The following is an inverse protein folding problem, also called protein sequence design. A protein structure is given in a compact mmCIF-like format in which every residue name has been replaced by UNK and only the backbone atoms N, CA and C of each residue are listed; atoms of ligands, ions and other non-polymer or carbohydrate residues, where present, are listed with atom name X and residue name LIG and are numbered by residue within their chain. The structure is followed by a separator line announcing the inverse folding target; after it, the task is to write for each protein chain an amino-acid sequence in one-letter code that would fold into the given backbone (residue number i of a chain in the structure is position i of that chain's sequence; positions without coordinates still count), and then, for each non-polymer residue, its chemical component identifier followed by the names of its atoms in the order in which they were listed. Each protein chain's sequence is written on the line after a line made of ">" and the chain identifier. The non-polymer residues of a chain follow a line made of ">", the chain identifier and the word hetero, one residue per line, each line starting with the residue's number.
data_IF_409495071981
#
_entry.id   IF_409495071981
#
_cell.length_a   1.000
_cell.length_b   1.000
_cell.length_c   1.000
_cell.angle_alpha   90.00
_cell.angle_beta   90.00
_cell.angle_gamma   90.00
#
_symmetry.space_group_name_H-M   'P 1'
#
loop_
_entity.id
_entity.type
_entity.pdbx_description
1 polymer ?
#
# COMPACT_ATOMS: atom_id res chain seq x y z
N UNK A 1 19.05 -23.44 12.52
CA UNK A 1 19.42 -22.07 11.76
C UNK A 1 19.58 -22.28 10.28
N UNK A 2 18.16 -22.11 9.52
CA UNK A 2 18.13 -22.30 7.85
C UNK A 2 17.58 -20.86 7.42
N UNK A 3 19.10 -20.61 6.82
CA UNK A 3 18.89 -19.17 5.86
C UNK A 3 17.88 -19.31 4.69
N UNK A 4 16.95 -18.53 5.29
CA UNK A 4 15.69 -18.47 3.83
C UNK A 4 16.42 -17.59 2.83
N UNK A 5 17.00 -18.72 1.72
CA UNK A 5 17.72 -17.64 0.56
C UNK A 5 16.46 -17.29 -0.16
N UNK A 6 16.48 -15.78 -0.58
CA UNK A 6 15.53 -15.29 -1.42
C UNK A 6 16.11 -15.97 -3.00
N UNK A 7 14.60 -16.44 -3.21
CA UNK A 7 14.44 -17.25 -4.57
C UNK A 7 14.62 -15.92 -5.94
N UNK A 8 15.97 -15.77 -5.97
CA UNK A 8 16.51 -14.95 -7.59
C UNK A 8 16.22 -15.48 -8.69
N UNK A 9 14.57 -15.27 -9.34
CA UNK A 9 14.44 -15.69 -10.86
C UNK A 9 15.04 -14.46 -11.69
N UNK A 10 16.47 -14.83 -11.90
CA UNK A 10 17.16 -14.09 -12.91
C UNK A 10 16.30 -14.25 -13.96
N UNK A 11 15.49 -13.52 -14.90
CA UNK A 11 15.05 -14.03 -15.86
C UNK A 11 15.84 -12.85 -17.39
N UNK A 12 16.31 -13.18 -18.45
CA UNK A 12 17.38 -12.54 -19.41
C UNK A 12 15.37 -11.38 -19.89
N UNK A 13 15.26 -10.33 -19.53
CA UNK A 13 14.23 -9.38 -20.29
C UNK A 13 13.58 -9.04 -19.13
N UNK A 14 13.65 -7.18 -19.07
CA UNK A 14 12.56 -6.22 -18.49
C UNK A 14 11.94 -6.73 -17.46
N UNK A 15 12.01 -7.76 -16.73
CA UNK A 15 11.01 -7.89 -15.64
C UNK A 15 11.65 -7.18 -14.17
N UNK A 16 10.81 -6.75 -13.89
CA UNK A 16 11.18 -6.32 -12.95
C UNK A 16 11.72 -7.12 -11.48
N UNK A 17 12.67 -6.61 -10.58
CA UNK A 17 13.00 -7.83 -9.67
C UNK A 17 12.58 -7.96 -8.52
N UNK A 18 11.44 -8.44 -8.34
CA UNK A 18 10.71 -8.73 -7.39
C UNK A 18 11.29 -9.91 -6.10
N UNK A 19 10.88 -9.20 -5.28
CA UNK A 19 11.28 -10.53 -3.88
C UNK A 19 9.88 -10.49 -3.11
N UNK A 20 9.52 -11.70 -3.49
CA UNK A 20 8.41 -12.80 -2.44
C UNK A 20 9.04 -13.18 -0.99
N UNK A 21 8.87 -12.60 0.15
CA UNK A 21 8.82 -13.01 1.41
C UNK A 21 7.83 -13.89 2.14
N UNK A 22 8.57 -15.36 2.31
CA UNK A 22 7.43 -16.14 3.01
C UNK A 22 7.48 -15.92 4.07
N UNK A 23 7.86 -15.02 4.92
CA UNK A 23 8.71 -14.85 6.40
C UNK A 23 7.42 -15.42 7.03
N UNK A 24 7.80 -16.40 7.90
CA UNK A 24 7.03 -16.70 9.11
C UNK A 24 7.21 -15.94 10.13
N UNK A 25 7.25 -14.93 9.21
CA UNK A 25 6.60 -13.80 11.10
C UNK A 25 5.80 -14.15 12.09
N UNK A 26 5.99 -14.15 13.35
CA UNK A 26 4.89 -14.83 14.16
C UNK A 26 4.07 -14.10 14.55
N UNK A 27 4.44 -12.28 14.06
CA UNK A 27 2.83 -11.56 13.81
C UNK A 27 2.10 -11.94 12.60
N UNK A 28 2.44 -12.52 11.71
CA UNK A 28 1.59 -12.60 10.25
C UNK A 28 1.67 -14.05 9.98
N UNK A 29 1.16 -15.23 11.22
CA UNK A 29 1.04 -16.25 10.42
C UNK A 29 0.27 -17.06 9.34
N UNK A 30 1.25 -17.29 8.49
CA UNK A 30 0.85 -17.53 7.06
C UNK A 30 0.81 -16.77 6.06
N UNK A 31 0.58 -15.73 6.52
CA UNK A 31 0.37 -14.24 5.71
C UNK A 31 1.67 -14.19 4.58
N UNK A 32 0.87 -14.10 3.03
CA UNK A 32 1.71 -13.76 1.76
C UNK A 32 2.43 -12.32 2.07
N UNK A 33 3.50 -12.14 1.62
CA UNK A 33 4.08 -10.71 1.96
C UNK A 33 5.16 -10.79 0.45
N UNK A 34 4.31 -9.69 -0.55
CA UNK A 34 5.29 -8.88 -1.38
C UNK A 34 5.61 -8.22 -1.22
N UNK A 35 7.28 -7.76 -1.22
CA UNK A 35 8.19 -6.75 -1.29
C UNK A 35 8.45 -6.24 -2.55
N UNK A 36 8.31 -5.30 -3.55
CA UNK A 36 8.89 -5.06 -4.85
C UNK A 36 9.70 -4.06 -4.73
N UNK A 37 10.72 -4.53 -5.31
CA UNK A 37 12.21 -3.82 -5.46
C UNK A 37 12.35 -3.39 -6.71
N UNK A 38 12.66 -2.17 -7.34
CA UNK A 38 12.84 -1.78 -8.30
C UNK A 38 13.45 -0.28 -8.72
N UNK A 39 14.76 -0.37 -9.87
CA UNK A 39 14.99 0.79 -10.33
C UNK A 39 14.06 1.63 -11.15
N UNK A 40 13.57 2.89 -10.66
CA UNK A 40 12.77 3.78 -11.63
C UNK A 40 11.40 3.33 -11.48
N UNK A 41 10.50 2.46 -10.87
CA UNK A 41 9.38 1.75 -10.67
C UNK A 41 8.60 3.13 -10.96
N UNK A 42 7.73 3.34 -12.16
CA UNK A 42 6.68 4.46 -12.62
C UNK A 42 5.34 4.28 -12.67
N UNK A 43 4.99 2.80 -11.82
CA UNK A 43 3.68 1.99 -12.10
C UNK A 43 3.70 0.59 -10.81
N UNK A 44 2.23 0.45 -10.28
CA UNK A 44 2.22 -0.68 -9.58
C UNK A 44 2.03 -2.07 -10.99
N UNK A 45 3.22 -3.21 -10.65
CA UNK A 45 3.43 -4.07 -12.07
C UNK A 45 1.28 -5.16 -12.11
N UNK A 46 1.32 -5.22 -13.13
CA UNK A 46 0.12 -5.51 -13.67
C UNK A 46 0.03 -7.47 -12.59
N UNK A 47 0.91 -7.78 -12.82
CA UNK A 47 1.50 -8.99 -12.46
C UNK A 47 0.56 -9.54 -10.84
N UNK A 48 1.07 -8.14 -10.11
CA UNK A 48 0.44 -8.31 -8.70
C UNK A 48 -0.70 -8.55 -8.19
N UNK A 49 -1.95 -8.14 -9.43
CA UNK A 49 -3.00 -8.04 -9.26
C UNK A 49 -3.50 -9.54 -9.40
N UNK A 50 -2.89 -10.45 -9.90
CA UNK A 50 -3.55 -11.84 -10.19
C UNK A 50 -3.00 -12.72 -8.64
N UNK A 51 -2.08 -12.29 -7.85
CA UNK A 51 -1.72 -13.13 -6.62
C UNK A 51 -3.20 -13.38 -5.33
N UNK A 52 -3.26 -14.55 -5.75
CA UNK A 52 -4.18 -14.81 -4.45
C UNK A 52 -3.71 -15.16 -3.41
N UNK A 53 -4.37 -14.52 -2.61
CA UNK A 53 -3.21 -14.75 -1.24
C UNK A 53 -2.56 -13.69 -0.27
N UNK A 54 -2.97 -13.27 -1.17
CA UNK A 54 -1.71 -11.67 -0.58
C UNK A 54 -2.35 -10.98 0.23
N UNK A 55 -1.78 -10.81 1.30
CA UNK A 55 -1.89 -10.13 2.54
C UNK A 55 -0.83 -8.82 2.86
N UNK A 56 0.01 -8.71 2.48
CA UNK A 56 1.07 -7.98 2.65
C UNK A 56 1.76 -7.28 1.58
N UNK A 57 1.57 -6.06 1.01
CA UNK A 57 2.34 -5.60 -0.46
C UNK A 57 3.05 -4.51 -0.01
N UNK A 58 4.73 -4.53 -0.01
CA UNK A 58 5.50 -3.35 0.36
C UNK A 58 5.72 -2.58 -1.08
N UNK A 59 6.08 -1.64 -1.20
CA UNK A 59 6.44 -0.63 -2.45
C UNK A 59 6.86 0.68 -2.48
N UNK A 60 7.43 0.68 -0.73
CA UNK A 60 8.29 2.22 -0.47
C UNK A 60 9.36 1.17 -0.72
N UNK A 61 10.45 2.35 -1.10
CA UNK A 61 11.95 2.19 -1.67
C UNK A 61 12.56 2.52 0.09
N UNK A 62 13.64 1.62 0.26
CA UNK A 62 14.33 1.63 0.89
C UNK A 62 15.58 2.90 1.02
N UNK A 63 15.37 3.39 2.34
CA UNK A 63 15.70 4.82 2.26
C UNK A 63 17.56 4.78 2.04
N UNK A 64 18.19 3.83 2.12
CA UNK A 64 19.61 3.78 1.49
C UNK A 64 19.94 3.64 0.44
N UNK A 65 18.97 3.20 -0.66
CA UNK A 65 19.66 2.46 -1.66
C UNK A 65 19.85 3.48 -2.74
N UNK A 66 19.59 4.28 -2.50
CA UNK A 66 19.62 5.47 -3.21
C UNK A 66 18.58 5.26 -4.75
N UNK A 67 17.76 4.43 -4.19
CA UNK A 67 16.68 4.18 -5.72
C UNK A 67 15.51 5.23 -5.37
N UNK A 68 15.00 6.08 -6.01
CA UNK A 68 14.27 6.69 -6.21
C UNK A 68 12.87 5.93 -6.63
N UNK A 69 12.05 5.16 -6.24
CA UNK A 69 10.30 4.78 -7.17
C UNK A 69 9.84 6.42 -7.68
N UNK A 70 9.47 6.59 -8.69
CA UNK A 70 8.44 7.59 -9.23
C UNK A 70 6.84 6.82 -9.56
N UNK A 71 6.86 6.20 -8.72
CA UNK A 71 5.48 5.58 -8.71
C UNK A 71 4.30 6.94 -8.97
N UNK A 72 3.73 6.79 -10.19
CA UNK A 72 2.77 8.50 -10.02
C UNK A 72 1.04 7.53 -9.96
N UNK A 73 1.05 6.61 -9.94
CA UNK A 73 -0.35 5.78 -9.96
C UNK A 73 -0.48 4.52 -9.42
N UNK A 74 -1.68 4.11 -9.04
CA UNK A 74 -2.09 2.83 -8.52
C UNK A 74 -3.01 2.24 -9.67
N UNK A 75 -2.63 0.88 -10.11
CA UNK A 75 -3.81 0.76 -10.96
C UNK A 75 -5.16 0.27 -10.17
N UNK A 76 -6.06 0.63 -11.03
CA UNK A 76 -7.63 0.32 -10.02
C UNK A 76 -8.13 -1.04 -9.87
N UNK A 77 -7.17 -2.12 -10.40
CA UNK A 77 -6.80 -3.46 -10.25
C UNK A 77 -6.53 -4.08 -8.95
N UNK A 78 -5.79 -2.54 -7.97
CA UNK A 78 -6.06 -2.83 -6.74
C UNK A 78 -7.12 -3.37 -6.08
N UNK A 79 -8.12 -3.29 -6.88
CA UNK A 79 -9.51 -3.96 -5.96
C UNK A 79 -9.50 -5.97 -6.39
N UNK A 80 -8.52 -6.28 -6.89
CA UNK A 80 -8.29 -7.50 -7.14
C UNK A 80 -7.88 -8.55 -5.77
N UNK A 81 -7.08 -7.64 -4.92
CA UNK A 81 -6.46 -7.79 -3.77
C UNK A 81 -6.57 -7.76 -2.60
N UNK A 82 -8.19 -8.59 -2.33
CA UNK A 82 -9.47 -8.61 -1.72
C UNK A 82 -8.81 -9.15 -0.09
N UNK A 83 -7.79 -9.66 -0.08
CA UNK A 83 -7.42 -10.35 1.12
C UNK A 83 -5.90 -9.46 1.61
N UNK A 84 -5.70 -8.19 1.25
CA UNK A 84 -4.93 -7.46 1.48
C UNK A 84 -5.31 -6.91 3.17
N UNK A 85 -4.43 -6.39 3.94
CA UNK A 85 -4.31 -6.74 5.35
C UNK A 85 -3.55 -5.03 5.76
N UNK A 86 -2.20 -5.18 4.64
CA UNK A 86 -1.02 -3.96 5.15
C UNK A 86 -0.73 -3.27 3.53
N UNK A 87 -0.84 -2.55 3.09
CA UNK A 87 -0.11 -1.29 1.99
C UNK A 87 0.86 -0.94 2.14
N UNK A 88 2.23 -0.84 2.46
CA UNK A 88 3.25 -0.21 2.00
C UNK A 88 3.58 0.53 1.27
N UNK A 89 3.15 1.99 0.70
CA UNK A 89 3.78 2.73 -0.66
C UNK A 89 4.31 4.12 0.16
N UNK A 90 5.25 4.24 0.99
CA UNK A 90 5.41 5.67 1.66
C UNK A 90 6.94 5.73 0.49
N UNK A 91 7.12 7.31 0.26
CA UNK A 91 8.38 7.60 -0.30
C UNK A 91 7.93 7.28 -2.06
N UNK A 92 6.84 7.48 -2.71
CA UNK A 92 6.95 7.38 -3.98
C UNK A 92 6.45 8.92 -4.38
N UNK A 93 5.92 9.12 -5.67
CA UNK A 93 5.12 10.05 -6.16
C UNK A 93 4.00 9.80 -6.48
N UNK A 94 3.48 9.44 -5.95
CA UNK A 94 1.69 9.29 -6.19
C UNK A 94 1.09 10.71 -5.79
N UNK A 95 0.23 11.16 -7.01
CA UNK A 95 -0.87 12.03 -7.40
C UNK A 95 -2.30 11.89 -7.07
N UNK A 96 -2.32 11.08 -6.94
CA UNK A 96 -4.12 10.14 -6.13
C UNK A 96 -3.81 9.06 -6.03
N UNK A 97 -5.19 8.68 -5.73
CA UNK A 97 -5.03 7.35 -5.27
C UNK A 97 -6.97 6.73 -5.87
N UNK A 98 -6.52 5.16 -6.48
CA UNK A 98 -8.05 4.89 -7.22
C UNK A 98 -9.00 4.86 -6.51
N UNK A 99 -10.50 5.30 -6.15
CA UNK A 99 -11.79 4.48 -6.07
C UNK A 99 -11.87 3.31 -5.62
N UNK A 100 -10.91 2.49 -6.40
CA UNK A 100 -11.11 0.92 -6.03
C UNK A 100 -10.06 0.65 -4.75
N UNK A 101 -9.63 1.36 -4.33
CA UNK A 101 -8.81 1.29 -2.90
C UNK A 101 -10.04 1.44 -1.79
N UNK A 102 -11.15 1.28 -1.94
CA UNK A 102 -12.37 1.78 -0.78
C UNK A 102 -12.77 -0.34 -0.60
N UNK A 103 -12.27 -0.98 -1.86
CA UNK A 103 -12.72 -2.25 -2.02
C UNK A 103 -12.31 -3.00 -1.28
N UNK A 104 -11.19 -2.70 -0.77
CA UNK A 104 -10.49 -3.44 0.15
C UNK A 104 -10.47 -3.27 1.76
N UNK A 105 -11.64 -4.09 2.16
CA UNK A 105 -12.24 -4.14 3.29
C UNK A 105 -11.88 -4.78 4.06
N UNK A 106 -10.49 -5.79 3.95
CA UNK A 106 -9.65 -6.05 5.27
C UNK A 106 -8.50 -5.18 5.12
N UNK A 107 -8.18 -4.20 4.98
CA UNK A 107 -7.23 -3.27 4.80
C UNK A 107 -7.00 -2.89 6.15
N UNK A 108 -6.02 -2.94 7.18
CA UNK A 108 -6.07 -2.70 8.47
C UNK A 108 -4.87 -1.31 8.64
N UNK A 109 -3.93 -1.88 7.80
CA UNK A 109 -2.83 -0.20 6.97
C UNK A 109 -2.57 0.20 5.98
N UNK A 110 -2.52 1.60 6.27
CA UNK A 110 -2.44 2.17 4.61
C UNK A 110 -1.04 2.83 4.82
N UNK A 111 -0.21 3.20 4.27
CA UNK A 111 0.99 3.82 4.77
C UNK A 111 1.47 4.73 3.14
N UNK A 112 1.19 6.01 3.18
CA UNK A 112 1.31 7.03 1.64
C UNK A 112 2.27 8.07 2.03
N UNK A 113 3.04 8.05 2.98
CA UNK A 113 3.72 9.11 3.75
C UNK A 113 4.38 9.33 2.32
N UNK A 114 5.02 10.75 2.27
CA UNK A 114 6.50 11.34 1.76
C UNK A 114 5.83 10.80 0.01
N UNK A 115 4.72 11.30 -0.21
CA UNK A 115 4.16 11.45 -1.57
C UNK A 115 3.14 12.31 -2.20
N UNK A 116 3.07 12.40 -3.34
CA UNK A 116 2.39 14.22 -3.66
C UNK A 116 1.06 13.85 -4.06
N UNK A 117 0.30 14.01 -2.94
CA UNK A 117 -1.16 13.39 -2.61
C UNK A 117 -1.68 15.14 -2.57
N UNK A 118 -2.79 15.30 -3.03
CA UNK A 118 -3.53 16.51 -2.81
C UNK A 118 -4.60 15.79 -1.84
N UNK A 119 -5.37 15.52 -2.87
CA UNK A 119 -6.42 14.91 -1.45
C UNK A 119 -6.57 12.92 -1.48
N UNK A 120 -8.11 12.35 -1.10
CA UNK A 120 -8.11 10.72 -1.14
C UNK A 120 -9.46 10.68 -1.83
N UNK A 121 -10.10 9.41 -2.68
CA UNK A 121 -11.03 9.34 -3.07
C UNK A 121 -12.18 9.06 -1.63
N UNK A 122 -13.56 9.30 -2.13
CA UNK A 122 -14.03 9.21 -1.59
C UNK A 122 -14.82 7.86 -0.73
N UNK A 123 -14.14 6.62 -1.36
CA UNK A 123 -14.31 5.46 -1.53
C UNK A 123 -13.33 4.93 -0.36
N UNK A 124 -12.75 5.88 0.29
CA UNK A 124 -11.43 5.52 1.42
C UNK A 124 -11.92 5.16 2.73
N UNK A 125 -13.28 5.68 2.34
CA UNK A 125 -14.39 5.77 3.85
C UNK A 125 -15.31 3.82 3.89
N UNK A 126 -14.92 3.41 2.83
CA UNK A 126 -15.13 2.23 2.64
C UNK A 126 -14.29 0.88 3.38
N UNK A 127 -13.17 1.66 3.48
CA UNK A 127 -12.03 0.82 4.45
C UNK A 127 -12.27 0.32 5.65
N UNK A 128 -13.28 -0.38 6.06
CA UNK A 128 -14.32 -0.66 7.22
C UNK A 128 -13.34 -1.33 8.48
N UNK A 129 -11.91 -2.14 8.01
CA UNK A 129 -11.13 -2.59 9.26
C UNK A 129 -9.63 -1.40 9.47
N UNK A 130 -9.63 -0.57 8.67
CA UNK A 130 -8.64 0.53 8.32
C UNK A 130 -8.14 1.41 9.95
N UNK A 131 -7.24 1.31 10.90
CA UNK A 131 -7.04 1.65 11.73
C UNK A 131 -5.67 2.74 12.13
N UNK A 132 -4.95 2.08 10.99
CA UNK A 132 -3.46 2.72 10.72
C UNK A 132 -3.72 3.55 9.26
N UNK A 133 -3.42 4.98 9.50
CA UNK A 133 -3.47 6.05 8.21
C UNK A 133 -2.12 6.74 8.16
N UNK A 134 -1.11 6.01 7.32
CA UNK A 134 -0.32 7.31 7.38
C UNK A 134 -0.25 8.67 5.97
N UNK A 135 -0.35 9.52 5.68
CA UNK A 135 0.07 10.79 5.30
C UNK A 135 0.61 11.63 5.26
N UNK A 136 1.92 11.59 6.59
CA UNK A 136 2.75 12.53 6.37
C UNK A 136 3.30 12.40 5.06
N UNK A 137 4.11 13.74 5.19
CA UNK A 137 4.53 14.84 3.82
C UNK A 137 4.07 14.91 2.69
N UNK A 138 2.61 14.67 2.23
CA UNK A 138 1.64 15.07 1.27
C UNK A 138 1.71 16.43 1.09
N UNK A 139 0.47 16.87 0.16
CA UNK A 139 0.40 18.15 -0.66
C UNK A 139 -1.18 18.62 -0.29
N UNK A 140 -1.48 17.64 1.21
CA UNK A 140 -3.21 18.17 1.65
C UNK A 140 -2.96 19.49 1.88
N UNK A 141 -3.92 20.56 1.12
CA UNK A 141 -4.54 21.75 1.79
C UNK A 141 -5.08 21.80 2.76
N UNK A 142 -6.09 20.22 3.05
CA UNK A 142 -7.03 20.80 3.91
C UNK A 142 -6.63 18.99 4.32
N UNK A 143 -7.17 18.72 5.53
CA UNK A 143 -7.39 17.33 6.18
C UNK A 143 -8.20 16.59 5.22
N UNK A 144 -7.86 15.25 4.73
CA UNK A 144 -8.41 15.00 3.60
C UNK A 144 -9.99 14.73 4.85
N UNK A 145 -11.50 14.81 4.13
CA UNK A 145 -12.77 14.82 5.08
C UNK A 145 -12.61 13.46 4.51
N UNK A 146 -13.28 12.89 5.64
CA UNK A 146 -13.71 11.19 5.62
C UNK A 146 -14.90 11.29 4.49
N UNK A 147 -14.77 10.61 3.21
CA UNK A 147 -16.13 10.81 2.76
C UNK A 147 -16.65 9.43 3.45
N UNK A 148 -17.98 10.00 4.18
CA UNK A 148 -18.50 8.90 5.23
C UNK A 148 -19.75 7.93 4.35
N UNK A 149 -18.91 6.89 3.72
CA UNK A 149 -19.68 5.88 3.05
C UNK A 149 -19.97 4.41 3.65
N UNK A 150 -20.95 4.35 5.39
CA UNK A 150 -21.06 3.57 5.64
C UNK A 150 -20.47 3.05 6.30
N UNK A 151 -19.01 2.92 6.62
CA UNK A 151 -18.05 1.71 7.14
C UNK A 151 -17.34 2.40 7.75
N UNK A 152 -17.03 3.83 7.90
CA UNK A 152 -15.33 4.35 9.09
C UNK A 152 -15.92 5.28 10.06
N UNK A 153 -17.02 5.88 9.18
CA UNK A 153 -17.17 7.23 10.29
C UNK A 153 -19.19 7.42 10.42
N UNK A 154 -19.29 7.23 11.86
CA UNK A 154 -20.26 7.05 12.25
C UNK A 154 -21.12 8.71 12.14
N UNK A 155 -20.16 9.82 11.85
CA UNK A 155 -20.23 10.67 12.51
C UNK A 155 -20.09 12.26 11.22
N UNK A 156 -19.47 11.83 9.97
CA UNK A 156 -18.40 12.89 9.62
C UNK A 156 -16.89 12.89 9.94
N UNK A 157 -16.29 12.17 10.40
CA UNK A 157 -15.25 12.37 11.20
C UNK A 157 -14.59 10.94 11.30
N UNK A 158 -13.28 10.64 10.91
CA UNK A 158 -12.53 9.90 11.20
C UNK A 158 -12.69 9.57 12.92
N UNK A 159 -12.86 7.72 12.64
CA UNK A 159 -12.83 7.41 13.99
C UNK A 159 -11.70 7.57 15.27
N UNK A 160 -11.95 7.51 16.54
CA UNK A 160 -10.90 8.42 16.96
C UNK A 160 -9.83 6.76 17.18
N UNK A 161 -10.17 5.73 16.90
CA UNK A 161 -9.07 4.38 16.88
C UNK A 161 -8.39 5.14 15.49
N UNK A 162 -8.62 5.50 14.60
CA UNK A 162 -7.38 5.73 13.25
C UNK A 162 -6.68 6.42 13.97
N UNK A 163 -5.35 6.26 13.96
CA UNK A 163 -3.92 7.20 14.45
C UNK A 163 -3.79 7.65 12.70
N UNK A 164 -4.18 8.88 12.32
CA UNK A 164 -3.77 9.52 11.76
C UNK A 164 -2.49 9.88 11.74
N UNK A 165 -1.25 9.93 11.11
CA UNK A 165 0.48 10.46 11.69
C UNK A 165 0.55 11.32 10.19
N UNK A 166 0.35 13.12 10.63
CA UNK A 166 0.80 13.86 10.20
C UNK A 166 1.14 15.11 10.31
N UNK A 167 1.97 15.50 10.57
CA UNK A 167 2.73 16.19 11.22
C UNK A 167 4.49 16.51 10.63
#
# INVERSE_FOLDING_TARGET
>A
MRSAQPLAFLSPGNDLQWKYLTEHDPKFEGQKKLKIEGKELVSMPMRVFGMEGLHVLEMSPERESGLRYRMQLIPREISHLRNLTLLYMDSNSLKEIPAEIGTLGNLERLTLSNNSLTSLPPEIGGLEKLHSLHLANNHFTELPAPACGQGLCQSGSWPAALSMLGE
#
